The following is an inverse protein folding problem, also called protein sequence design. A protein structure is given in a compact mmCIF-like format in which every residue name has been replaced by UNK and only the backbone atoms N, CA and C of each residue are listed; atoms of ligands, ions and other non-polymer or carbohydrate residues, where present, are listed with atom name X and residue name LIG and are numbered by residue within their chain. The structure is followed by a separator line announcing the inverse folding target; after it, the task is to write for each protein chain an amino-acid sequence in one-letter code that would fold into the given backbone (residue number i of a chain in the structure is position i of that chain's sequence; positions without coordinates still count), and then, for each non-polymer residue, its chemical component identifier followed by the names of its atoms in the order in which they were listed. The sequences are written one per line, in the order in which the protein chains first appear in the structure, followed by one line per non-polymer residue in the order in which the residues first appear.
data_IF_558589967601
#
_entry.id   IF_558589967601
#
_cell.length_a   1.000
_cell.length_b   1.000
_cell.length_c   1.000
_cell.angle_alpha   90.00
_cell.angle_beta   90.00
_cell.angle_gamma   90.00
#
_symmetry.space_group_name_H-M   'P 1'
#
loop_
_entity.id
_entity.type
_entity.pdbx_description
1 polymer ?
#
# COMPACT_ATOMS: atom_id res chain seq x y z
N UNK A 1 -1.50 -0.37 -2.03
CA UNK A 1 -0.84 1.32 -1.34
C UNK A 1 0.11 1.40 -2.64
N UNK A 2 -0.31 2.62 -3.25
CA UNK A 2 0.85 2.98 -4.13
C UNK A 2 2.05 3.83 -3.24
N UNK A 3 2.96 2.52 -2.67
CA UNK A 3 3.62 3.15 -1.92
C UNK A 3 4.55 3.74 -3.04
N UNK A 4 5.23 5.55 -2.76
CA UNK A 4 5.73 6.07 -3.31
C UNK A 4 6.78 5.59 -4.05
N UNK A 5 7.15 6.01 -5.45
CA UNK A 5 7.82 5.22 -6.27
C UNK A 5 9.12 5.14 -5.76
N UNK A 6 9.95 6.31 -4.95
CA UNK A 6 10.60 6.04 -3.78
C UNK A 6 10.06 6.24 -1.98
N UNK A 7 11.04 5.78 -1.35
CA UNK A 7 11.08 5.82 -0.17
C UNK A 7 12.20 6.62 0.64
N UNK A 8 11.55 8.01 1.13
CA UNK A 8 12.78 8.81 1.58
C UNK A 8 12.90 8.70 3.11
N UNK A 9 13.54 8.47 3.64
CA UNK A 9 14.13 8.26 5.48
C UNK A 9 14.79 9.80 5.93
N UNK A 10 13.77 10.07 6.52
CA UNK A 10 14.03 11.36 7.76
C UNK A 10 14.77 11.11 8.83
N UNK A 11 16.17 11.68 9.38
CA UNK A 11 17.33 11.55 10.20
C UNK A 11 16.03 11.49 11.94
N UNK A 12 14.95 11.26 12.03
CA UNK A 12 14.33 12.13 13.45
C UNK A 12 13.75 10.19 14.37
N UNK A 13 13.61 9.06 13.95
CA UNK A 13 13.59 7.80 14.69
C UNK A 13 14.72 6.75 14.00
N UNK A 14 15.32 6.33 15.43
CA UNK A 14 16.59 5.56 15.24
C UNK A 14 15.63 4.24 14.87
N UNK A 15 14.37 4.22 15.34
CA UNK A 15 13.60 2.53 15.01
C UNK A 15 13.43 2.53 13.36
N UNK A 16 12.51 3.75 12.45
CA UNK A 16 12.87 3.85 11.25
C UNK A 16 13.87 2.83 10.90
N UNK A 17 15.14 3.37 11.25
CA UNK A 17 16.56 3.15 10.43
C UNK A 17 16.71 1.45 10.57
N UNK A 18 16.54 1.14 11.60
CA UNK A 18 16.72 -0.51 11.82
C UNK A 18 15.56 -1.37 10.79
N UNK A 19 14.49 -0.89 10.03
CA UNK A 19 13.57 -1.63 9.25
C UNK A 19 14.47 -1.05 7.57
N UNK A 20 15.12 -0.44 7.54
CA UNK A 20 15.76 0.19 6.18
C UNK A 20 17.05 -0.91 6.28
N UNK A 21 17.75 -0.51 7.29
CA UNK A 21 19.50 -1.41 7.31
C UNK A 21 18.98 -2.61 7.31
N UNK A 22 17.91 -3.43 8.04
CA UNK A 22 17.61 -5.28 7.60
C UNK A 22 16.55 -5.14 6.20
N UNK A 23 16.19 -4.54 5.38
CA UNK A 23 15.34 -4.51 4.26
C UNK A 23 16.84 -4.47 3.40
N UNK A 24 17.77 -3.67 3.37
CA UNK A 24 19.15 -3.36 2.88
C UNK A 24 20.12 -4.54 2.50
N UNK A 25 20.25 -4.46 3.81
CA UNK A 25 21.31 -6.15 4.05
C UNK A 25 20.39 -7.36 3.38
N UNK A 26 19.37 -7.82 3.87
CA UNK A 26 19.09 -8.83 2.62
C UNK A 26 18.84 -8.37 1.09
N UNK A 27 19.07 -7.40 1.19
CA UNK A 27 18.93 -6.97 -0.69
C UNK A 27 17.61 -6.54 -1.09
N UNK A 28 16.76 -6.48 -0.35
CA UNK A 28 14.97 -6.22 -0.83
C UNK A 28 15.20 -5.20 -1.29
N UNK A 29 15.95 -4.00 -0.88
CA UNK A 29 15.98 -2.54 -0.98
C UNK A 29 17.55 -2.20 -1.18
N UNK A 30 17.65 -1.26 -1.91
CA UNK A 30 19.24 -0.63 -2.53
C UNK A 30 18.81 0.78 -2.36
N UNK A 31 20.28 1.50 -2.52
CA UNK A 31 19.98 2.67 -2.81
C UNK A 31 19.53 3.24 -4.12
N UNK A 32 18.99 4.03 -4.37
CA UNK A 32 18.63 4.52 -5.78
C UNK A 32 19.64 5.48 -6.46
N UNK A 33 20.44 5.19 -7.59
CA UNK A 33 21.27 5.35 -8.44
C UNK A 33 21.33 6.23 -9.63
N UNK A 34 20.02 5.86 -10.24
CA UNK A 34 19.34 5.90 -11.27
C UNK A 34 18.75 7.71 -11.38
N UNK A 35 19.18 8.15 -12.37
CA UNK A 35 18.50 9.60 -12.59
C UNK A 35 17.37 9.64 -12.77
N UNK A 36 16.82 10.73 -11.81
CA UNK A 36 15.46 11.11 -11.55
C UNK A 36 15.15 12.78 -11.31
N UNK A 37 14.66 13.14 -12.86
CA UNK A 37 14.27 14.67 -13.09
C UNK A 37 13.26 15.05 -12.20
N UNK A 38 13.02 16.23 -11.93
CA UNK A 38 11.78 17.17 -11.51
C UNK A 38 11.99 16.52 -9.65
N UNK A 39 12.99 15.71 -9.61
CA UNK A 39 13.13 14.98 -7.93
C UNK A 39 13.64 16.40 -6.85
N UNK A 40 12.59 16.56 -5.91
CA UNK A 40 13.29 17.25 -5.25
C UNK A 40 13.95 16.86 -4.04
N UNK A 41 15.26 16.87 -3.95
CA UNK A 41 16.09 16.43 -3.12
C UNK A 41 16.81 16.97 -1.46
N UNK A 42 16.32 15.98 -0.39
CA UNK A 42 16.00 17.14 0.94
C UNK A 42 17.32 17.19 1.46
N UNK A 43 17.83 18.38 2.04
CA UNK A 43 19.72 17.48 2.72
C UNK A 43 19.23 16.22 4.16
N UNK A 44 20.25 15.78 3.92
CA UNK A 44 20.35 14.27 4.74
C UNK A 44 18.91 13.19 4.05
N UNK A 45 18.24 13.22 2.71
CA UNK A 45 17.37 12.41 2.96
C UNK A 45 18.24 11.52 1.63
N UNK A 46 17.60 9.80 1.95
CA UNK A 46 18.24 8.62 0.82
C UNK A 46 16.79 8.13 0.45
N UNK A 47 17.29 8.14 -1.15
CA UNK A 47 15.67 7.04 -1.60
C UNK A 47 16.42 5.74 -1.83
N UNK A 48 15.61 4.65 -1.74
CA UNK A 48 15.80 3.09 -2.23
C UNK A 48 14.64 3.11 -3.15
N UNK A 49 15.31 1.65 -3.75
CA UNK A 49 14.50 1.06 -5.01
C UNK A 49 14.53 -0.89 -4.54
N UNK A 50 13.58 -1.16 -4.60
CA UNK A 50 13.82 -2.53 -4.50
C UNK A 50 13.67 -3.27 -5.66
N UNK A 51 15.03 -4.18 -6.34
CA UNK A 51 15.56 -4.46 -6.97
C UNK A 51 14.14 -5.56 -7.84
N UNK A 52 13.85 -6.65 -7.11
CA UNK A 52 12.77 -7.39 -7.35
C UNK A 52 11.50 -6.85 -7.62
N UNK A 53 11.44 -5.84 -7.59
CA UNK A 53 9.99 -4.71 -7.88
C UNK A 53 9.65 -4.60 -6.39
N UNK A 54 8.75 -3.78 -6.08
CA UNK A 54 8.35 -3.29 -4.68
C UNK A 54 7.83 -4.09 -3.95
N UNK A 55 7.02 -5.45 -4.52
CA UNK A 55 6.21 -5.55 -3.78
C UNK A 55 6.88 -7.20 -3.64
N UNK A 56 8.20 -7.18 -3.42
CA UNK A 56 9.29 -8.17 -2.90
C UNK A 56 9.33 -7.75 -1.33
N UNK A 57 9.32 -6.53 -0.88
CA UNK A 57 8.82 -6.08 0.55
C UNK A 57 7.94 -6.29 1.46
N UNK A 58 6.90 -6.66 0.56
CA UNK A 58 5.59 -7.06 1.31
C UNK A 58 5.91 -8.90 1.18
N UNK A 59 6.30 -9.39 0.30
CA UNK A 59 6.62 -10.54 0.25
C UNK A 59 7.70 -10.98 1.46
N UNK A 60 8.67 -10.64 1.74
CA UNK A 60 9.36 -10.83 2.57
C UNK A 60 9.03 -10.48 3.47
N UNK A 61 8.20 -9.10 4.41
CA UNK A 61 7.51 -9.42 5.82
C UNK A 61 6.90 -11.19 6.08
N UNK A 62 6.17 -10.83 4.94
CA UNK A 62 5.01 -12.44 4.67
C UNK A 62 5.67 -13.18 5.63
N UNK A 63 6.61 -13.74 4.32
CA UNK A 63 7.36 -14.56 4.66
C UNK A 63 8.11 -15.00 5.80
N UNK A 64 8.34 -13.80 6.47
CA UNK A 64 9.22 -13.36 8.46
C UNK A 64 7.97 -14.01 9.00
N UNK A 65 6.67 -13.58 8.65
CA UNK A 65 5.58 -13.65 10.08
C UNK A 65 5.28 -15.34 9.73
N UNK A 66 5.52 -15.78 9.00
CA UNK A 66 5.01 -17.57 8.64
C UNK A 66 3.81 -17.52 9.11
N UNK A 67 2.37 -16.27 8.27
CA UNK A 67 1.33 -16.37 8.45
C UNK A 67 0.97 -16.56 7.16
N UNK A 68 -0.20 -17.49 7.47
CA UNK A 68 -1.13 -18.28 6.51
C UNK A 68 -1.91 -17.38 5.64
N UNK A 69 -1.22 -16.87 4.28
CA UNK A 69 -1.85 -15.55 3.12
C UNK A 69 -2.71 -16.86 2.40
N UNK A 70 -4.20 -16.31 2.82
CA UNK A 70 -5.88 -16.54 1.89
C UNK A 70 -5.81 -15.25 0.86
N UNK A 71 -5.51 -15.46 -0.59
CA UNK A 71 -6.02 -14.97 -1.65
C UNK A 71 -7.45 -14.92 -2.21
N UNK A 72 -8.14 -14.02 -2.87
CA UNK A 72 -9.43 -14.04 -3.44
C UNK A 72 -10.16 -13.99 -2.02
N UNK A 73 -9.94 -13.63 -0.63
CA UNK A 73 -10.93 -13.52 0.12
C UNK A 73 -11.24 -12.28 0.73
N UNK A 74 -12.73 -11.71 -0.06
CA UNK A 74 -13.10 -10.36 -0.13
C UNK A 74 -13.73 -10.30 1.00
N UNK A 75 -13.16 -9.78 2.62
CA UNK A 75 -14.07 -9.69 3.54
C UNK A 75 -15.54 -8.89 3.29
N UNK A 76 -16.84 -8.75 3.65
CA UNK A 76 -18.11 -8.85 3.63
C UNK A 76 -18.73 -8.28 5.17
N UNK A 77 -19.04 -9.01 6.03
CA UNK A 77 -19.11 -8.79 7.11
C UNK A 77 -18.04 -9.27 8.48
N UNK A 78 -18.24 -8.33 9.73
CA UNK A 78 -17.64 -8.66 10.64
C UNK A 78 -18.58 -8.73 12.07
N UNK A 79 -18.91 -9.70 12.69
CA UNK A 79 -19.97 -10.08 13.83
C UNK A 79 -19.74 -10.56 14.88
N UNK A 80 -20.19 -10.25 16.01
CA UNK A 80 -19.50 -11.17 17.46
C UNK A 80 -20.47 -11.92 17.35
N UNK A 81 -20.18 -13.46 17.37
CA UNK A 81 -20.66 -14.50 17.89
C UNK A 81 -20.16 -15.05 18.94
N UNK A 82 -20.76 -15.52 20.63
CA UNK A 82 -19.92 -16.31 21.44
C UNK A 82 -18.32 -15.66 21.84
N UNK A 83 -18.35 -14.40 22.03
CA UNK A 83 -17.06 -13.75 22.38
C UNK A 83 -16.04 -13.88 21.29
N UNK A 84 -16.29 -14.64 19.74
CA UNK A 84 -15.73 -14.23 18.93
C UNK A 84 -15.88 -13.88 17.86
N UNK A 85 -14.80 -13.07 16.76
CA UNK A 85 -15.63 -12.55 15.58
C UNK A 85 -15.79 -13.65 14.82
N UNK A 86 -16.84 -13.57 14.59
CA UNK A 86 -17.66 -14.07 12.70
C UNK A 86 -17.36 -13.23 11.65
N UNK A 87 -16.25 -13.97 10.92
CA UNK A 87 -15.64 -12.92 9.40
C UNK A 87 -16.44 -13.70 8.66
N UNK A 88 -17.46 -12.87 7.76
CA UNK A 88 -17.70 -13.56 6.48
C UNK A 88 -17.10 -12.51 5.28
N UNK A 89 -17.26 -13.29 4.48
CA UNK A 89 -16.50 -13.61 3.22
C UNK A 89 -17.32 -13.20 1.72
N UNK A 90 -17.15 -12.77 0.46
CA UNK A 90 -18.03 -13.33 -0.43
C UNK A 90 -18.33 -14.14 -1.01
N UNK A 91 -17.40 -15.26 -0.96
CA UNK A 91 -18.39 -16.88 -1.43
C UNK A 91 -17.10 -17.48 -0.15
N UNK A 92 -17.78 -18.77 0.09
CA UNK A 92 -17.19 -19.66 1.44
C UNK A 92 -18.22 -19.27 2.55
N UNK A 93 -17.99 -20.38 3.53
CA UNK A 93 -18.11 -20.35 4.80
C UNK A 93 -17.82 -19.22 5.77
N UNK A 94 -18.12 -18.69 6.68
CA UNK A 94 -17.72 -17.93 7.55
C UNK A 94 -16.97 -18.51 8.34
N UNK A 95 -15.42 -17.61 9.08
CA UNK A 95 -14.46 -18.05 9.93
C UNK A 95 -14.33 -17.39 11.31
N UNK A 96 -13.81 -17.72 12.28
CA UNK A 96 -13.54 -17.31 13.89
C UNK A 96 -12.75 -16.66 13.98
N UNK A 97 -12.48 -15.81 14.56
CA UNK A 97 -11.03 -15.18 14.85
C UNK A 97 -11.29 -14.62 16.73
N UNK A 98 -10.11 -14.88 17.32
CA UNK A 98 -10.66 -13.75 18.54
C UNK A 98 -9.81 -12.20 18.37
N UNK A 99 -8.93 -12.67 17.48
CA UNK A 99 -8.66 -10.71 17.31
C UNK A 99 -8.72 -10.71 15.35
N UNK A 100 -9.33 -9.46 15.43
CA UNK A 100 -9.23 -9.21 13.76
C UNK A 100 -8.47 -7.74 13.55
N UNK A 101 -7.61 -7.53 13.04
CA UNK A 101 -7.11 -6.06 12.57
C UNK A 101 -7.39 -5.94 10.68
N UNK A 102 -7.60 -4.52 10.59
CA UNK A 102 -8.52 -4.33 9.52
C UNK A 102 -7.40 -3.47 9.28
N UNK A 103 -6.53 -3.29 8.02
CA UNK A 103 -5.35 -2.86 7.56
C UNK A 103 -5.80 -1.77 5.61
N UNK A 104 -6.96 -2.21 5.35
CA UNK A 104 -7.96 -1.81 4.03
C UNK A 104 -8.02 -0.18 4.31
N UNK A 105 -7.66 0.63 3.28
CA UNK A 105 -8.47 1.71 3.44
C UNK A 105 -9.45 2.11 4.34
N UNK A 106 -10.00 3.33 5.19
CA UNK A 106 -11.03 3.68 6.03
C UNK A 106 -12.26 3.64 5.05
N UNK A 107 -12.56 4.15 4.01
CA UNK A 107 -13.42 4.38 2.83
C UNK A 107 -14.35 2.27 3.03
N UNK A 108 -13.23 1.44 2.90
CA UNK A 108 -13.55 0.33 2.77
C UNK A 108 -14.01 -0.72 4.20
N UNK A 109 -13.36 -0.03 5.46
CA UNK A 109 -13.80 -0.37 6.61
C UNK A 109 -15.38 -0.03 6.87
N UNK A 110 -15.46 1.34 6.60
CA UNK A 110 -16.58 1.71 6.38
C UNK A 110 -17.94 0.87 5.65
N UNK A 111 -17.47 0.44 4.55
CA UNK A 111 -18.58 -0.20 3.91
C UNK A 111 -18.53 -2.07 4.15
N UNK A 112 -18.09 -2.71 5.11
CA UNK A 112 -18.30 -3.75 6.11
C UNK A 112 -19.29 -3.28 6.90
N UNK A 113 -20.25 -4.85 6.52
CA UNK A 113 -21.55 -5.04 7.40
C UNK A 113 -21.67 -5.77 8.39
N UNK A 114 -22.51 -5.89 9.14
CA UNK A 114 -23.05 -6.64 10.53
C UNK A 114 -22.52 -6.01 11.77
N UNK A 115 -22.48 -6.46 12.87
CA UNK A 115 -22.27 -6.10 14.08
C UNK A 115 -21.13 -4.65 13.88
N UNK A 116 -20.17 -4.46 13.52
CA UNK A 116 -19.05 -4.08 12.87
C UNK A 116 -19.61 -2.42 13.03
N UNK A 117 -21.14 -2.35 12.63
CA UNK A 117 -21.63 -1.12 12.13
C UNK A 117 -21.97 -0.63 13.44
N UNK A 118 -22.32 -1.24 14.45
CA UNK A 118 -22.80 -0.78 15.83
C UNK A 118 -21.76 -0.65 17.08
N UNK A 119 -20.16 -1.28 16.12
CA UNK A 119 -19.29 -1.40 17.24
C UNK A 119 -18.61 0.07 17.25
N UNK A 120 -18.70 0.27 15.96
CA UNK A 120 -17.98 1.87 15.85
C UNK A 120 -19.18 2.73 16.43
N UNK A 121 -18.68 3.40 17.41
CA UNK A 121 -19.27 4.35 18.28
C UNK A 121 -19.27 5.72 16.96
N UNK A 122 -19.92 6.57 17.69
CA UNK A 122 -20.23 8.15 16.33
C UNK A 122 -19.08 8.69 15.83
N UNK A 123 -18.45 9.00 17.55
CA UNK A 123 -17.19 9.79 17.08
C UNK A 123 -16.11 9.09 16.14
N UNK A 124 -15.71 7.54 16.52
CA UNK A 124 -15.00 7.53 15.58
C UNK A 124 -15.61 7.18 14.38
N UNK A 125 -17.02 6.82 14.04
CA UNK A 125 -17.40 7.39 12.70
C UNK A 125 -17.12 8.56 12.24
N UNK A 126 -17.32 9.34 12.98
CA UNK A 126 -17.33 10.71 12.12
C UNK A 126 -15.83 11.18 12.07
N UNK A 127 -14.46 10.88 12.53
CA UNK A 127 -13.26 10.61 12.55
C UNK A 127 -12.44 9.33 10.86
N UNK A 128 -13.44 8.61 11.09
CA UNK A 128 -13.55 7.84 10.12
C UNK A 128 -13.97 7.94 8.79
N UNK A 129 -14.93 8.67 9.03
CA UNK A 129 -15.63 9.80 7.37
C UNK A 129 -14.93 10.77 7.41
N UNK A 130 -14.36 11.61 8.02
CA UNK A 130 -13.27 12.54 7.93
C UNK A 130 -12.00 11.97 7.17
N UNK A 131 -11.49 10.76 7.08
CA UNK A 131 -10.97 10.17 6.13
C UNK A 131 -10.44 10.73 4.62
N UNK A 132 -9.89 10.87 3.85
CA UNK A 132 -10.06 11.20 2.22
C UNK A 132 -8.70 10.72 1.94
N UNK A 133 -9.03 10.46 0.44
CA UNK A 133 -7.97 9.87 -0.26
C UNK A 133 -7.88 10.63 -1.49
N UNK A 134 -6.60 10.86 -2.14
CA UNK A 134 -6.61 11.40 -3.50
C UNK A 134 -6.79 9.86 -4.92
N UNK A 135 -7.18 10.13 -5.85
CA UNK A 135 -7.69 9.23 -6.55
C UNK A 135 -6.12 9.26 -7.97
N UNK A 136 -6.06 8.26 -8.33
CA UNK A 136 -4.96 8.03 -9.41
C UNK A 136 -4.99 6.96 -11.06
N UNK A 137 -4.99 7.27 -12.03
CA UNK A 137 -4.60 5.90 -12.35
C UNK A 137 -2.73 5.49 -13.23
N UNK A 138 -2.80 4.71 -12.90
CA UNK A 138 -1.55 4.13 -13.46
C UNK A 138 -1.22 3.20 -14.61
N UNK A 139 -0.31 3.42 -15.50
CA UNK A 139 -0.20 3.08 -16.64
C UNK A 139 0.88 2.16 -16.89
N UNK A 140 1.03 0.62 -16.64
CA UNK A 140 2.78 -0.16 -16.71
C UNK A 140 2.08 -0.36 -18.50
N UNK A 141 3.01 -0.19 -19.05
CA UNK A 141 3.97 -0.28 -20.91
C UNK A 141 4.41 -1.35 -20.68
N UNK A 142 4.76 -2.74 -21.13
CA UNK A 142 6.20 -3.61 -20.80
C UNK A 142 6.33 -4.12 -22.81
N UNK A 143 7.55 -4.41 -22.93
CA UNK A 143 8.05 -4.71 -24.55
C UNK A 143 8.97 -5.68 -24.14
N UNK A 144 8.94 -6.42 -25.54
CA UNK A 144 9.89 -7.06 -25.71
C UNK A 144 11.42 -6.78 -25.34
N UNK A 145 12.35 -7.74 -24.95
CA UNK A 145 13.41 -8.21 -24.75
C UNK A 145 13.97 -7.28 -25.62
N UNK A 146 15.50 -6.34 -25.36
CA UNK A 146 16.00 -5.74 -26.69
C UNK A 146 15.83 -4.79 -27.10
N UNK A 147 14.09 -3.99 -26.69
CA UNK A 147 13.77 -3.00 -26.83
C UNK A 147 14.32 -1.59 -26.04
N UNK A 148 14.96 -0.77 -27.09
CA UNK A 148 15.44 0.40 -26.38
C UNK A 148 14.39 1.51 -26.14
N UNK A 149 14.62 1.95 -24.79
CA UNK A 149 14.25 3.30 -24.47
C UNK A 149 14.79 4.69 -24.45
N UNK A 150 15.20 5.61 -25.43
CA UNK A 150 16.12 6.47 -25.81
C UNK A 150 15.47 7.84 -24.60
N UNK A 151 15.52 7.50 -23.52
CA UNK A 151 15.50 9.00 -22.65
C UNK A 151 16.91 8.95 -21.70
N UNK A 152 17.14 10.19 -21.45
CA UNK A 152 18.47 10.11 -20.39
C UNK A 152 17.63 9.83 -19.07
N UNK A 153 16.99 9.63 -18.66
CA UNK A 153 16.46 9.59 -17.21
C UNK A 153 15.76 8.15 -16.93
N UNK A 154 15.90 7.64 -15.66
CA UNK A 154 15.25 6.86 -15.15
C UNK A 154 13.94 6.83 -14.92
N UNK A 155 13.51 8.43 -14.21
CA UNK A 155 12.00 8.86 -13.89
C UNK A 155 12.30 9.88 -14.06
N UNK A 156 10.99 10.68 -14.63
CA UNK A 156 10.73 12.01 -14.59
C UNK A 156 9.68 12.80 -14.31
N UNK A 157 9.63 14.07 -13.17
CA UNK A 157 8.09 14.51 -12.88
C UNK A 157 8.04 15.38 -13.68
N UNK A 158 6.75 15.73 -13.85
CA UNK A 158 6.47 16.53 -14.97
C UNK A 158 5.25 17.26 -14.04
N UNK A 159 5.62 18.44 -14.36
CA UNK A 159 4.60 19.50 -13.92
C UNK A 159 3.73 20.34 -14.45
N UNK A 160 3.84 20.71 -15.74
CA UNK A 160 2.84 21.43 -16.68
C UNK A 160 2.18 20.31 -18.19
N UNK A 161 1.43 19.23 -17.37
CA UNK A 161 0.54 18.49 -17.98
C UNK A 161 -0.83 18.59 -16.92
N UNK A 162 -2.05 18.46 -17.78
CA UNK A 162 -2.93 17.93 -17.06
C UNK A 162 -3.55 16.58 -16.77
N UNK A 163 -2.49 15.97 -17.58
CA UNK A 163 -3.22 14.26 -17.33
C UNK A 163 -2.31 13.63 -16.45
N UNK A 164 -0.32 13.68 -16.68
CA UNK A 164 0.79 13.12 -16.38
C UNK A 164 1.19 13.36 -15.63
N UNK A 165 1.97 13.18 -14.52
CA UNK A 165 2.50 13.44 -13.40
C UNK A 165 4.01 13.02 -13.19
N UNK A 166 4.11 11.83 -13.53
CA UNK A 166 5.30 10.87 -12.80
C UNK A 166 5.26 10.20 -14.51
N UNK A 167 6.64 9.83 -15.38
CA UNK A 167 6.95 8.57 -15.52
C UNK A 167 8.46 8.18 -15.17
N UNK A 168 8.24 6.47 -15.31
CA UNK A 168 9.53 6.17 -14.84
C UNK A 168 10.15 5.07 -16.00
N UNK A 169 11.16 4.89 -16.91
CA UNK A 169 11.59 3.52 -16.73
C UNK A 169 12.03 2.71 -15.91
N UNK A 170 11.16 1.66 -15.52
CA UNK A 170 11.10 0.90 -14.24
C UNK A 170 12.23 0.07 -14.12
N UNK A 171 12.72 -0.82 -15.47
CA UNK A 171 14.12 -1.21 -15.07
C UNK A 171 15.48 -0.64 -15.23
N UNK A 172 15.52 0.47 -15.49
CA UNK A 172 16.93 1.61 -15.52
C UNK A 172 16.40 2.31 -13.75
N UNK A 173 15.02 2.64 -13.61
CA UNK A 173 15.45 3.34 -12.23
C UNK A 173 15.89 1.57 -11.10
N UNK A 174 15.35 0.37 -11.20
CA UNK A 174 16.07 -0.94 -10.74
C UNK A 174 17.23 -0.92 -11.17
N UNK A 175 18.11 -0.21 -12.00
CA UNK A 175 19.38 -0.49 -12.24
C UNK A 175 19.38 -2.02 -12.59
N UNK A 176 18.68 -2.69 -13.60
CA UNK A 176 18.72 -4.38 -13.65
C UNK A 176 18.75 -4.59 -15.32
N UNK A 177 19.85 -4.70 -16.01
CA UNK A 177 19.78 -5.23 -17.28
C UNK A 177 19.84 -6.55 -17.30
N UNK A 178 19.08 -6.98 -18.56
CA UNK A 178 18.50 -8.02 -18.56
C UNK A 178 18.45 -8.59 -20.34
N UNK A 179 19.03 -9.38 -21.07
CA UNK A 179 19.09 -9.70 -22.32
C UNK A 179 17.46 -10.46 -22.91
N UNK A 180 16.99 -11.41 -21.00
CA UNK A 180 15.79 -12.05 -21.66
C UNK A 180 14.34 -11.39 -21.08
N UNK A 181 14.78 -10.15 -20.65
CA UNK A 181 13.46 -9.43 -20.09
C UNK A 181 13.65 -8.11 -20.56
N UNK A 182 12.29 -7.73 -21.22
CA UNK A 182 11.98 -5.95 -21.95
C UNK A 182 11.62 -5.38 -20.90
N UNK A 183 12.02 -4.05 -21.33
CA UNK A 183 11.78 -2.82 -20.45
C UNK A 183 10.73 -2.99 -19.97
N UNK A 184 10.20 -1.96 -19.05
CA UNK A 184 9.24 -1.60 -19.06
C UNK A 184 8.93 -0.16 -18.15
N UNK A 185 7.89 0.74 -18.54
CA UNK A 185 7.62 2.10 -18.19
C UNK A 185 5.95 2.28 -17.72
N UNK A 186 6.45 3.16 -16.35
CA UNK A 186 5.11 3.19 -15.68
C UNK A 186 5.13 4.40 -15.68
N UNK A 187 3.59 5.27 -15.73
CA UNK A 187 3.33 6.41 -15.83
C UNK A 187 2.09 6.15 -14.67
N UNK A 188 2.09 7.80 -14.10
CA UNK A 188 1.24 8.05 -13.06
C UNK A 188 0.07 9.55 -13.42
N UNK A 189 -0.80 9.27 -13.78
CA UNK A 189 -1.26 10.44 -13.80
C UNK A 189 -1.44 11.67 -12.72
N UNK A 190 -1.59 12.59 -12.79
CA UNK A 190 -2.02 13.50 -11.89
C UNK A 190 -3.98 13.41 -10.68
N UNK A 191 -3.81 14.14 -9.78
CA UNK A 191 -4.49 13.67 -8.63
C UNK A 191 -6.09 14.29 -10.11
N UNK A 192 -5.68 14.80 -10.29
CA UNK A 192 -7.10 15.89 -10.97
C UNK A 192 -7.60 15.32 -11.71
N UNK A 193 -6.76 14.30 -12.67
CA UNK A 193 -7.43 13.88 -14.09
C UNK A 193 -7.86 12.58 -13.20
N UNK A 194 -7.14 11.95 -12.19
CA UNK A 194 -7.66 11.02 -11.86
C UNK A 194 -8.69 10.94 -11.17
N UNK A 195 -9.35 11.56 -10.49
CA UNK A 195 -10.43 12.18 -9.60
C UNK A 195 -11.52 12.23 -11.26
N UNK A 196 -11.31 13.55 -11.76
CA UNK A 196 -11.97 13.30 -13.06
C UNK A 196 -12.70 12.33 -14.00
N UNK A 197 -11.66 11.42 -14.00
CA UNK A 197 -12.22 10.33 -14.41
C UNK A 197 -12.47 8.72 -13.39
N UNK A 198 -12.52 9.17 -12.20
CA UNK A 198 -12.52 8.06 -11.12
C UNK A 198 -13.60 6.86 -11.85
N UNK A 199 -15.02 7.44 -12.40
CA UNK A 199 -15.98 6.96 -13.06
C UNK A 199 -16.11 6.40 -14.23
N UNK A 200 -14.94 6.69 -15.15
CA UNK A 200 -15.09 6.19 -16.39
C UNK A 200 -14.37 5.44 -16.65
N UNK A 201 -14.90 4.74 -18.13
CA UNK A 201 -14.36 3.11 -18.22
C UNK A 201 -12.43 2.93 -18.13
N UNK A 202 -11.97 2.19 -17.91
CA UNK A 202 -10.69 1.72 -17.52
C UNK A 202 -9.96 1.78 -19.29
N UNK A 203 -10.80 1.60 -20.27
CA UNK A 203 -10.36 1.33 -21.85
C UNK A 203 -10.15 2.60 -22.25
N UNK A 204 -10.94 3.99 -22.14
CA UNK A 204 -11.07 5.33 -22.44
C UNK A 204 -10.17 5.69 -21.67
N UNK A 205 -9.86 5.97 -20.59
CA UNK A 205 -8.86 6.50 -19.87
C UNK A 205 -7.59 6.05 -20.10
N UNK A 206 -7.09 4.75 -20.75
CA UNK A 206 -6.01 4.18 -21.25
C UNK A 206 -5.62 5.08 -22.38
N UNK A 207 -6.47 5.50 -23.61
CA UNK A 207 -6.07 6.00 -24.31
C UNK A 207 -5.71 7.22 -24.53
N UNK A 208 -6.69 8.10 -23.38
CA UNK A 208 -6.56 9.63 -22.86
C UNK A 208 -4.84 9.69 -22.24
N UNK A 209 -4.45 9.00 -21.55
CA UNK A 209 -3.21 8.34 -20.90
C UNK A 209 -2.35 8.26 -22.26
N UNK A 210 -2.37 7.50 -22.98
CA UNK A 210 -0.96 7.33 -24.35
C UNK A 210 -1.52 8.46 -24.79
N UNK A 211 -2.46 9.12 -25.42
CA UNK A 211 -2.35 10.35 -26.26
C UNK A 211 -1.16 11.47 -25.48
N UNK A 212 -1.60 11.66 -24.00
CA UNK A 212 -0.32 12.35 -23.74
C UNK A 212 0.70 12.23 -23.55
N UNK A 213 0.93 10.58 -23.14
CA UNK A 213 2.07 9.67 -22.94
C UNK A 213 3.05 10.26 -24.40
N UNK A 214 2.23 9.95 -25.64
CA UNK A 214 3.12 9.96 -26.80
C UNK A 214 3.95 11.40 -27.34
N UNK A 215 2.74 12.70 -26.81
CA UNK A 215 3.32 13.74 -26.84
C UNK A 215 4.43 14.29 -25.93
N UNK A 216 4.44 13.79 -24.74
CA UNK A 216 5.97 14.09 -23.90
C UNK A 216 6.89 13.31 -24.26
N UNK A 217 7.14 11.89 -24.82
CA UNK A 217 7.76 11.00 -25.05
C UNK A 217 7.38 10.20 -26.52
N UNK A 218 7.76 11.43 -27.76
CA UNK A 218 7.30 10.91 -29.03
C UNK A 218 8.15 9.45 -29.69
N UNK A 219 9.54 9.26 -29.16
CA UNK A 219 10.21 8.16 -29.38
C UNK A 219 9.89 6.87 -28.87
N UNK A 220 8.54 6.94 -28.05
CA UNK A 220 8.18 5.73 -27.17
C UNK A 220 7.22 4.47 -28.32
N UNK A 221 8.28 3.50 -28.38
CA UNK A 221 7.88 2.56 -29.24
C UNK A 221 6.67 1.66 -29.12
N UNK A 222 5.90 1.12 -29.70
CA UNK A 222 4.80 0.73 -29.02
C UNK A 222 4.90 -0.60 -28.41
N UNK A 223 3.87 -0.55 -27.46
CA UNK A 223 4.38 -1.95 -26.25
C UNK A 223 3.89 -3.19 -26.42
N UNK A 224 4.25 -4.42 -26.19
CA UNK A 224 3.21 -5.59 -26.61
C UNK A 224 2.65 -5.70 -25.35
N UNK A 225 2.16 -5.11 -24.52
CA UNK A 225 1.35 -5.20 -23.54
C UNK A 225 1.05 -3.74 -22.55
N UNK A 226 -0.24 -3.65 -22.47
CA UNK A 226 -0.31 -2.41 -21.67
C UNK A 226 -1.20 -2.61 -20.55
N UNK A 227 -1.06 -2.35 -19.35
CA UNK A 227 -1.45 -2.92 -18.15
C UNK A 227 -1.89 -1.28 -17.54
N UNK A 228 -3.80 -0.94 -17.48
CA UNK A 228 -4.41 0.26 -16.41
C UNK A 228 -4.76 0.34 -15.43
N UNK A 229 -4.22 0.55 -14.28
CA UNK A 229 -4.52 0.23 -12.70
C UNK A 229 -5.35 1.92 -12.27
N UNK A 230 -6.82 1.73 -12.08
CA UNK A 230 -6.96 2.71 -11.24
C UNK A 230 -7.05 2.87 -9.35
N UNK A 231 -6.61 3.18 -9.15
CA UNK A 231 -6.38 3.46 -7.50
C UNK A 231 -7.49 4.91 -7.13
N UNK A 232 -8.44 4.30 -6.65
CA UNK A 232 -9.68 5.02 -6.43
C UNK A 232 -9.08 5.63 -4.80
N UNK A 233 -8.47 4.90 -4.00
CA UNK A 233 -7.71 5.35 -2.49
C UNK A 233 -6.00 5.31 -2.79
N UNK A 234 -5.62 6.18 -3.79
CA UNK A 234 -4.05 5.94 -4.24
C UNK A 234 -3.12 6.51 -3.19
N UNK A 235 -3.52 7.85 -1.99
CA UNK A 235 -2.45 8.33 -0.96
C UNK A 235 -3.55 9.25 -0.20
N UNK A 236 -3.45 8.77 0.98
CA UNK A 236 -4.55 10.21 2.30
C UNK A 236 -3.95 11.15 2.20
N UNK A 237 -4.95 11.96 2.04
CA UNK A 237 -5.01 13.67 1.87
C UNK A 237 -5.12 14.26 3.35
N UNK A 238 -6.16 13.37 3.86
CA UNK A 238 -6.68 13.80 5.26
C UNK A 238 -7.03 12.48 5.86
N UNK A 239 -5.63 12.09 6.90
CA UNK A 239 -6.08 11.13 8.20
C UNK A 239 -6.55 11.50 8.92
N UNK A 240 -7.20 10.34 9.69
CA UNK A 240 -7.64 10.52 11.06
C UNK A 240 -6.57 11.35 11.94
N UNK A 241 -7.24 12.35 12.32
CA UNK A 241 -7.25 13.68 13.65
C UNK A 241 -6.66 13.07 14.76
N UNK A 242 -5.30 13.54 15.13
CA UNK A 242 -5.04 13.02 16.45
C UNK A 242 -4.66 11.30 17.03
N UNK A 243 -4.76 10.65 15.37
CA UNK A 243 -4.29 9.26 15.93
C UNK A 243 -3.42 8.95 15.87
N UNK A 244 -3.01 7.95 16.81
CA UNK A 244 -1.50 7.16 16.97
C UNK A 244 -0.91 6.17 16.08
N UNK A 245 -1.72 6.40 14.58
CA UNK A 245 -1.28 5.30 13.51
C UNK A 245 -2.23 3.99 13.48
N UNK A 246 -3.11 3.95 14.69
CA UNK A 246 -4.27 3.00 14.79
C UNK A 246 -5.47 2.95 15.48
N UNK A 247 -6.84 2.65 15.26
CA UNK A 247 -7.51 2.94 15.93
C UNK A 247 -8.49 1.58 16.78
N UNK A 248 -8.09 1.28 18.16
CA UNK A 248 -9.21 0.08 18.35
C UNK A 248 -10.69 0.09 18.29
N UNK A 249 -11.71 -0.25 17.83
CA UNK A 249 -12.76 -0.28 17.75
C UNK A 249 -13.51 -1.16 18.65
N UNK A 250 -13.18 -2.02 19.17
CA UNK A 250 -13.62 -3.16 20.73
C UNK A 250 -12.41 -3.62 21.08
N UNK A 251 -12.49 -3.68 22.12
CA UNK A 251 -11.22 -4.20 22.97
C UNK A 251 -11.53 -5.98 23.72
N UNK A 252 -12.47 -6.49 23.53
CA UNK A 252 -12.45 -7.91 23.77
C UNK A 252 -14.11 -8.47 23.59
N UNK A 253 -13.80 -9.03 22.25
CA UNK A 253 -12.32 -9.54 21.69
C UNK A 253 -12.04 -8.56 21.03
N UNK A 254 -10.37 -8.88 20.61
CA UNK A 254 -9.93 -6.81 19.79
C UNK A 254 -10.29 -6.91 18.40
N UNK A 255 -10.89 -5.85 17.73
CA UNK A 255 -11.22 -5.10 16.89
C UNK A 255 -10.15 -4.11 16.72
N UNK A 256 -9.28 -3.53 15.97
CA UNK A 256 -8.71 -2.73 15.39
C UNK A 256 -8.28 -2.39 13.94
N UNK A 257 -8.06 -0.88 13.97
CA UNK A 257 -7.66 -0.75 12.73
C UNK A 257 -6.41 -0.01 12.63
N UNK A 258 -6.06 -0.18 11.47
CA UNK A 258 -4.48 0.43 10.96
C UNK A 258 -4.19 0.70 9.30
N UNK A 259 -2.93 1.72 9.20
CA UNK A 259 -2.65 1.56 8.17
C UNK A 259 -2.54 3.26 7.84
N UNK A 260 -2.23 3.75 6.68
CA UNK A 260 -1.97 4.89 5.34
C UNK A 260 -3.20 5.88 6.20
N UNK A 261 -4.34 5.76 6.43
CA UNK A 261 -5.48 6.59 6.41
C UNK A 261 -5.11 6.83 8.40
N UNK A 262 -4.60 6.21 8.91
CA UNK A 262 -4.46 6.69 10.46
C UNK A 262 -2.69 7.73 10.86
N UNK A 263 -1.67 7.70 9.60
CA UNK A 263 -0.84 8.17 9.59
C UNK A 263 -0.53 8.57 8.26
N UNK A 264 -0.03 8.36 7.27
CA UNK A 264 0.62 8.88 5.76
C UNK A 264 0.57 7.66 4.68
N UNK A 265 0.47 8.15 3.76
CA UNK A 265 1.15 6.64 2.44
C UNK A 265 2.20 7.35 2.07
N UNK A 266 3.43 6.68 2.71
CA UNK A 266 4.51 6.61 2.52
C UNK A 266 4.90 5.02 3.33
N UNK A 267 6.19 4.43 3.09
CA UNK A 267 6.58 3.49 3.67
C UNK A 267 6.52 3.90 5.05
N UNK A 268 7.29 4.92 5.94
CA UNK A 268 7.63 5.33 7.34
C UNK A 268 6.22 5.25 7.95
N UNK A 269 5.34 6.03 7.45
CA UNK A 269 3.85 5.67 7.97
C UNK A 269 3.13 4.27 8.20
N UNK A 270 3.74 4.04 6.97
CA UNK A 270 3.26 2.00 7.26
C UNK A 270 3.75 1.53 8.49
N UNK A 271 5.20 1.79 8.72
CA UNK A 271 6.16 1.13 9.31
C UNK A 271 5.06 1.65 11.23
N UNK A 272 4.90 3.21 11.13
CA UNK A 272 4.63 3.92 12.46
C UNK A 272 3.12 3.53 12.91
N UNK A 273 2.78 2.83 11.61
CA UNK A 273 1.20 2.57 12.20
C UNK A 273 1.48 1.09 12.46
N UNK A 274 1.79 0.49 11.54
CA UNK A 274 2.29 -1.47 12.29
C UNK A 274 2.95 -1.09 13.63
N UNK A 275 4.22 -0.63 13.80
CA UNK A 275 4.39 -0.54 15.31
C UNK A 275 3.60 -0.49 16.68
N UNK A 276 3.03 0.98 15.83
CA UNK A 276 1.32 1.60 16.55
C UNK A 276 0.52 0.16 17.61
N UNK A 277 -0.04 -0.47 16.17
CA UNK A 277 -0.66 -1.64 15.95
C UNK A 277 -0.18 -2.57 16.63
N UNK A 278 1.49 -3.07 16.66
CA UNK A 278 1.85 -4.25 17.18
C UNK A 278 1.98 -3.91 18.58
N UNK A 279 2.02 -2.85 19.29
CA UNK A 279 2.36 -2.60 21.00
C UNK A 279 0.86 -2.59 21.42
N UNK A 280 -0.69 -2.29 20.71
CA UNK A 280 -1.71 -2.37 21.14
C UNK A 280 -2.35 -3.25 21.05
N UNK A 281 -2.05 -4.52 20.48
CA UNK A 281 -2.11 -5.81 19.96
C UNK A 281 -1.67 -6.59 20.96
N UNK A 282 -0.12 -6.29 21.85
CA UNK A 282 0.86 -7.50 22.22
C UNK A 282 -0.36 -7.50 23.76
N UNK A 283 -0.97 -6.75 24.62
CA UNK A 283 -1.21 -7.11 25.63
C UNK A 283 -2.97 -8.10 25.42
N UNK A 284 -3.58 -8.05 24.71
CA UNK A 284 -4.24 -8.51 24.04
C UNK A 284 -4.04 -10.54 24.36
N UNK A 285 -2.83 -11.00 23.54
CA UNK A 285 -2.24 -12.27 22.92
C UNK A 285 -1.92 -12.51 23.90
N UNK A 286 -1.00 -11.87 25.12
CA UNK A 286 -0.87 -12.19 26.39
C UNK A 286 -2.08 -13.05 27.27
N UNK A 287 -3.15 -12.25 27.24
CA UNK A 287 -4.05 -12.57 27.86
C UNK A 287 -4.65 -14.63 27.56
N UNK A 288 -4.51 -14.60 25.62
CA UNK A 288 -5.07 -15.59 25.70
C UNK A 288 -3.56 -16.86 25.97
N UNK A 289 -2.58 -16.77 26.14
CA UNK A 289 -1.32 -17.09 26.18
C UNK A 289 -1.79 -17.36 28.00
N UNK A 290 -2.16 -16.54 28.90
CA UNK A 290 -2.37 -17.16 30.15
C UNK A 290 -3.68 -17.89 30.68
N UNK A 291 -4.52 -17.59 29.65
CA UNK A 291 -5.77 -18.42 29.87
C UNK A 291 -5.68 -19.99 29.33
N UNK A 292 -4.19 -19.54 27.98
CA UNK A 292 -4.45 -21.58 27.58
C UNK A 292 -3.47 -22.23 28.42
N UNK A 293 -2.84 -21.22 29.23
CA UNK A 293 -1.89 -22.32 30.36
C UNK A 293 -2.69 -22.33 31.92
N UNK A 294 -3.45 -21.78 31.24
CA UNK A 294 -4.60 -22.02 32.78
C UNK A 294 -5.77 -23.46 32.57
N UNK A 295 -5.99 -24.25 31.60
CA UNK A 295 -6.37 -25.57 31.44
C UNK A 295 -5.77 -26.35 32.40
N UNK A 296 -7.16 -26.39 33.32
CA UNK A 296 -6.66 -27.72 34.41
C UNK A 296 -6.07 -28.88 33.66
N UNK A 297 -5.17 -29.60 34.47
CA UNK A 297 -4.49 -31.29 34.22
C UNK A 297 -5.41 -32.47 34.09
N UNK A 298 -7.04 -32.08 34.78
CA UNK A 298 -8.04 -32.72 35.21
C UNK A 298 -9.28 -33.06 34.33
N UNK A 299 -8.38 -33.43 32.90
CA UNK A 299 -9.21 -34.30 32.03
C UNK A 299 -8.28 -35.28 30.92
N UNK A 300 -7.11 -35.43 31.46
CA UNK A 300 -6.67 -36.84 31.01
C UNK A 300 -7.08 -37.76 32.18
#
# INVERSE_FOLDING_TARGET
MCLSVYSAVFPVYFFLSSFYEELVTQGILMPLTAPVEGMVVRDGSRNYVAPQGISSVVKYFLQQSGADVSYEQHVTHISLRDGRWEVSRKAGPPEQFDVVILTMPVPQILQLQGDIVNIINESQKQQLESVSYSSRYALGLFYEAGTGIAVPWAAQYITDNPCIRFISIDNKKRNIESPEVGPSVVVHTTVTFGSEHLDSEPAEVQQIILSHLQRIVPSLPKPSSIKCQRWRYSQVTRAVANCPGQMILHTQPLLICAGDGFTRSNFDGCIESAMSLAEAVKPHLQQFQSQAAKLPLDLL
#
